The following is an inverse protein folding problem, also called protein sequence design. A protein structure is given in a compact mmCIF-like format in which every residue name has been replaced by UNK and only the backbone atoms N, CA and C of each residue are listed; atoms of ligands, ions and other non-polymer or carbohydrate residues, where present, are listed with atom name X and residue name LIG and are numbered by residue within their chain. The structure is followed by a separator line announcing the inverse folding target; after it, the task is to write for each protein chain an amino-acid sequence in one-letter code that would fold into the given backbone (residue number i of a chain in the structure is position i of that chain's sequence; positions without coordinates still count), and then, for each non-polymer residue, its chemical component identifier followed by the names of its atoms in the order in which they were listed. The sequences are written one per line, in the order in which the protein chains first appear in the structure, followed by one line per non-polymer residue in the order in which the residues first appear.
data_IF_554384061538
#
_entry.id   IF_554384061538
#
_cell.length_a   1.000
_cell.length_b   1.000
_cell.length_c   1.000
_cell.angle_alpha   90.00
_cell.angle_beta   90.00
_cell.angle_gamma   90.00
#
_symmetry.space_group_name_H-M   'P 1'
#
loop_
_entity.id
_entity.type
_entity.pdbx_description
1 polymer ?
#
# COMPACT_ATOMS: atom_id res chain seq x y z
N UNK A 1 -45.47 -25.04 26.09
CA UNK A 1 -45.15 -24.38 24.52
C UNK A 1 -44.42 -22.88 25.27
N UNK A 2 -43.00 -23.72 25.71
CA UNK A 2 -42.03 -22.97 26.51
C UNK A 2 -40.58 -22.88 25.28
N UNK A 3 -40.84 -23.54 24.86
CA UNK A 3 -39.28 -24.33 23.81
C UNK A 3 -39.10 -23.57 22.40
N UNK A 4 -39.93 -22.57 21.95
CA UNK A 4 -39.86 -21.87 20.76
C UNK A 4 -39.41 -20.22 21.02
N UNK A 5 -39.68 -19.58 21.98
CA UNK A 5 -39.35 -18.32 22.17
C UNK A 5 -37.68 -18.34 22.56
N UNK A 6 -36.96 -19.25 23.39
CA UNK A 6 -35.48 -19.68 23.23
C UNK A 6 -34.63 -19.42 22.11
N UNK A 7 -35.19 -20.53 21.40
CA UNK A 7 -34.65 -20.25 20.18
C UNK A 7 -34.40 -18.99 19.11
N UNK A 8 -35.85 -18.47 19.19
CA UNK A 8 -35.71 -17.21 17.94
C UNK A 8 -34.70 -15.95 19.01
N UNK A 9 -34.23 -15.86 20.35
CA UNK A 9 -33.61 -15.20 20.65
C UNK A 9 -31.86 -15.93 20.58
N UNK A 10 -31.44 -17.03 20.46
CA UNK A 10 -30.25 -17.50 20.42
C UNK A 10 -30.16 -17.24 18.85
N UNK A 11 -31.27 -17.52 18.22
CA UNK A 11 -30.77 -17.01 16.77
C UNK A 11 -30.68 -15.35 16.39
N UNK A 12 -31.11 -14.93 17.29
CA UNK A 12 -30.99 -13.35 16.93
C UNK A 12 -29.31 -12.75 17.41
N UNK A 13 -28.81 -13.21 18.83
CA UNK A 13 -28.14 -13.15 19.48
C UNK A 13 -26.69 -13.94 18.61
N UNK A 14 -27.10 -14.97 17.66
CA UNK A 14 -25.88 -15.62 16.74
C UNK A 14 -25.76 -14.22 15.86
N UNK A 15 -27.15 -13.68 15.30
CA UNK A 15 -27.12 -12.89 14.07
C UNK A 15 -26.36 -11.19 14.31
N UNK A 16 -26.73 -11.18 15.62
CA UNK A 16 -25.88 -9.58 15.97
C UNK A 16 -24.18 -10.38 16.32
N UNK A 17 -24.10 -11.49 16.51
CA UNK A 17 -22.31 -11.77 16.72
C UNK A 17 -21.66 -12.24 15.55
N UNK A 18 -22.37 -12.18 14.05
CA UNK A 18 -22.30 -12.09 12.93
C UNK A 18 -22.02 -11.04 12.35
N UNK A 19 -22.75 -10.42 12.65
CA UNK A 19 -23.07 -8.55 12.11
C UNK A 19 -21.49 -8.09 13.03
N UNK A 20 -21.31 -8.19 13.70
CA UNK A 20 -20.69 -7.54 14.52
C UNK A 20 -19.12 -7.71 14.20
N UNK A 21 -18.72 -9.15 13.94
CA UNK A 21 -17.03 -9.53 13.75
C UNK A 21 -17.07 -8.65 12.11
N UNK A 22 -18.03 -9.26 11.39
CA UNK A 22 -18.19 -8.53 9.77
C UNK A 22 -17.34 -7.13 9.80
N UNK A 23 -17.48 -6.79 10.41
CA UNK A 23 -17.47 -4.83 10.28
C UNK A 23 -15.59 -4.71 11.41
N UNK A 24 -16.01 -5.55 12.05
CA UNK A 24 -14.46 -5.35 12.51
C UNK A 24 -13.31 -5.90 11.69
N UNK A 25 -13.38 -6.91 10.55
CA UNK A 25 -11.91 -7.36 9.86
C UNK A 25 -11.94 -6.12 8.65
N UNK A 26 -12.98 -5.31 8.33
CA UNK A 26 -13.06 -4.17 7.26
C UNK A 26 -12.35 -3.34 7.94
N UNK A 27 -12.49 -2.63 9.39
CA UNK A 27 -12.01 -1.03 9.86
C UNK A 27 -10.60 -1.93 10.08
N UNK A 28 -10.06 -3.18 10.29
CA UNK A 28 -8.47 -3.41 10.87
C UNK A 28 -7.73 -2.89 8.78
N UNK A 29 -8.76 -3.95 7.58
CA UNK A 29 -8.07 -3.76 6.79
C UNK A 29 -7.92 -2.32 6.23
N UNK A 30 -8.97 -1.22 6.19
CA UNK A 30 -8.25 0.41 6.06
C UNK A 30 -7.30 0.54 6.65
N UNK A 31 -7.52 0.58 8.07
CA UNK A 31 -6.18 1.11 9.05
C UNK A 31 -4.94 0.63 8.69
N UNK A 32 -4.82 -0.85 8.32
CA UNK A 32 -3.02 -1.14 7.59
C UNK A 32 -3.10 -0.50 6.31
N UNK A 33 -4.10 -0.13 5.73
CA UNK A 33 -3.95 0.46 4.31
C UNK A 33 -3.00 1.55 4.41
N UNK A 34 -4.01 2.64 5.42
CA UNK A 34 -3.47 4.03 5.62
C UNK A 34 -2.22 4.07 6.10
N UNK A 35 -1.29 3.01 7.02
CA UNK A 35 -0.39 2.77 7.30
C UNK A 35 0.58 3.23 6.44
N UNK A 36 0.66 2.23 5.32
CA UNK A 36 1.29 2.07 4.20
C UNK A 36 1.36 2.88 3.13
N UNK A 37 0.41 3.71 2.98
CA UNK A 37 0.19 5.12 2.35
C UNK A 37 1.24 5.57 2.73
N UNK A 38 0.95 6.30 4.03
CA UNK A 38 1.68 7.19 5.24
C UNK A 38 3.05 6.35 5.13
N UNK A 39 3.67 5.52 5.26
CA UNK A 39 5.13 4.89 4.66
C UNK A 39 6.05 5.22 3.71
N UNK A 40 5.02 5.09 2.59
CA UNK A 40 5.28 5.21 1.26
C UNK A 40 5.58 6.99 0.85
N UNK A 41 4.81 7.79 1.39
CA UNK A 41 4.48 9.02 1.29
C UNK A 41 6.38 9.24 1.98
N UNK A 42 6.07 9.20 3.37
CA UNK A 42 7.69 9.25 4.00
C UNK A 42 8.77 8.62 3.33
N UNK A 43 8.67 7.67 2.68
CA UNK A 43 10.39 6.87 1.42
C UNK A 43 10.02 7.61 0.54
N UNK A 44 9.21 8.28 -0.67
CA UNK A 44 8.67 9.37 -1.11
C UNK A 44 9.91 10.68 -1.26
N UNK A 45 9.06 10.97 0.46
CA UNK A 45 9.72 12.49 0.54
C UNK A 45 11.40 12.05 1.53
N UNK A 46 11.86 10.99 1.42
CA UNK A 46 13.26 10.83 1.54
C UNK A 46 14.04 10.88 0.24
N UNK A 47 14.02 9.53 -0.30
CA UNK A 47 14.16 9.48 -1.61
C UNK A 47 14.27 10.89 -2.46
N UNK A 48 13.05 11.76 -2.68
CA UNK A 48 13.38 13.01 -3.22
C UNK A 48 14.56 14.28 -2.39
N UNK A 49 14.62 14.39 -1.47
CA UNK A 49 15.95 14.82 -0.47
C UNK A 49 16.70 14.51 -1.00
N UNK A 50 16.62 12.88 -1.26
CA UNK A 50 18.63 12.20 -1.16
C UNK A 50 19.17 12.52 -3.11
N UNK A 51 17.87 12.49 -3.43
CA UNK A 51 17.87 12.54 -5.01
C UNK A 51 18.10 14.27 -5.52
N UNK A 52 17.49 15.30 -4.29
CA UNK A 52 18.15 16.64 -4.70
C UNK A 52 19.73 17.08 -4.12
N UNK A 53 19.94 16.16 -3.04
CA UNK A 53 21.26 16.40 -2.56
C UNK A 53 22.30 15.53 -3.53
N UNK A 54 22.36 14.36 -3.84
CA UNK A 54 22.62 13.73 -5.31
C UNK A 54 22.82 14.70 -6.39
N UNK A 55 22.16 15.32 -7.00
CA UNK A 55 22.22 16.13 -7.68
C UNK A 55 23.07 17.41 -8.11
N UNK A 56 23.01 18.28 -6.19
CA UNK A 56 23.82 19.21 -5.87
C UNK A 56 25.18 18.59 -5.59
N UNK A 57 25.54 17.85 -5.50
CA UNK A 57 26.50 16.94 -5.28
C UNK A 57 27.57 16.50 -6.93
N UNK A 58 27.08 16.47 -7.67
CA UNK A 58 27.06 16.23 -8.95
C UNK A 58 27.58 14.75 -9.33
N UNK A 59 27.30 13.80 -7.89
CA UNK A 59 27.96 12.07 -8.26
C UNK A 59 26.62 11.15 -8.67
N UNK A 60 27.14 10.38 -9.38
CA UNK A 60 27.01 9.36 -10.27
C UNK A 60 25.50 8.82 -10.44
N UNK A 61 25.82 9.21 -12.12
CA UNK A 61 24.63 8.66 -12.90
C UNK A 61 23.73 7.51 -12.57
N UNK A 62 24.49 6.83 -11.97
CA UNK A 62 24.29 5.09 -11.54
C UNK A 62 23.68 5.13 -10.07
N UNK A 63 23.77 5.98 -8.87
CA UNK A 63 23.06 6.00 -7.94
C UNK A 63 21.61 6.84 -8.45
N UNK A 64 21.80 8.24 -8.87
CA UNK A 64 20.49 9.06 -9.12
C UNK A 64 20.11 7.80 -10.19
N UNK A 65 20.04 7.19 -10.61
CA UNK A 65 19.20 6.13 -11.84
C UNK A 65 18.76 4.81 -11.00
N UNK A 66 19.28 4.60 -9.41
CA UNK A 66 18.98 3.55 -8.46
C UNK A 66 17.73 4.26 -7.81
N UNK A 67 17.72 5.49 -7.50
CA UNK A 67 16.97 6.25 -6.40
C UNK A 67 15.50 6.86 -7.47
N UNK A 68 15.59 6.94 -8.66
CA UNK A 68 14.45 7.02 -9.12
C UNK A 68 14.04 5.89 -9.60
N UNK A 69 14.32 4.74 -9.40
CA UNK A 69 13.84 3.49 -9.52
C UNK A 69 13.16 3.23 -8.74
N UNK A 70 13.73 3.51 -7.63
CA UNK A 70 13.23 3.31 -6.54
C UNK A 70 11.85 4.33 -5.76
N UNK A 71 12.02 5.35 -6.71
CA UNK A 71 10.88 6.20 -6.51
C UNK A 71 9.52 5.93 -7.23
N UNK A 72 9.92 5.40 -8.58
CA UNK A 72 9.05 4.56 -9.50
C UNK A 72 8.22 3.78 -8.50
N UNK A 73 8.90 2.78 -8.28
CA UNK A 73 8.52 1.51 -7.54
C UNK A 73 7.39 1.88 -6.40
N UNK A 74 7.94 2.90 -5.51
CA UNK A 74 7.22 3.20 -4.43
C UNK A 74 6.10 3.91 -4.71
N UNK A 75 6.03 4.83 -5.79
CA UNK A 75 4.58 5.12 -6.08
C UNK A 75 3.72 4.16 -7.17
N UNK A 76 4.59 3.42 -7.64
CA UNK A 76 3.13 2.37 -8.54
C UNK A 76 2.64 1.68 -7.22
N UNK A 77 3.72 1.35 -5.87
CA UNK A 77 2.74 0.71 -4.77
C UNK A 77 1.55 1.85 -4.21
N UNK A 78 2.06 3.13 -3.82
CA UNK A 78 1.05 3.91 -3.40
C UNK A 78 -0.26 3.84 -4.35
N UNK A 79 0.23 3.97 -5.28
CA UNK A 79 -1.30 3.98 -6.53
C UNK A 79 -2.03 2.91 -6.61
N UNK A 80 -1.50 1.74 -6.19
CA UNK A 80 -2.01 0.26 -6.20
C UNK A 80 -2.84 0.49 -4.62
N UNK A 81 -2.54 1.03 -3.58
CA UNK A 81 -2.85 0.89 -2.89
C UNK A 81 -4.28 2.30 -2.56
N UNK A 82 -3.76 3.45 -2.93
CA UNK A 82 -4.79 4.05 -3.59
C UNK A 82 -6.05 3.76 -3.96
N UNK A 83 -6.21 2.78 -5.23
CA UNK A 83 -6.93 1.84 -6.25
C UNK A 83 -7.69 1.07 -5.08
N UNK A 84 -7.46 0.78 -3.99
CA UNK A 84 -7.88 -0.54 -3.00
C UNK A 84 -8.42 0.31 -2.36
N UNK A 85 -7.97 1.67 -1.81
CA UNK A 85 -8.98 2.30 -1.23
C UNK A 85 -9.85 2.88 -1.64
N UNK A 86 -9.96 3.18 -2.68
CA UNK A 86 -11.63 3.62 -3.93
C UNK A 86 -12.15 2.31 -3.92
N UNK A 87 -11.70 1.17 -4.32
CA UNK A 87 -12.62 -0.18 -4.40
C UNK A 87 -13.43 -0.52 -2.70
N UNK A 88 -12.34 -0.35 -1.87
CA UNK A 88 -13.16 -0.63 -0.30
C UNK A 88 -14.40 0.98 -0.28
N UNK A 89 -13.95 1.91 0.01
CA UNK A 89 -14.66 2.65 -0.19
C UNK A 89 -15.94 2.82 -1.27
N UNK A 90 -15.86 2.65 -2.72
CA UNK A 90 -17.00 1.72 -3.29
C UNK A 90 -17.99 1.15 -2.79
N UNK A 91 -17.72 0.03 -2.08
CA UNK A 91 -18.60 -1.39 -1.18
C UNK A 91 -19.27 -0.13 -0.21
N UNK A 92 -18.61 0.68 0.68
CA UNK A 92 -19.14 0.84 1.43
C UNK A 92 -20.07 2.30 1.25
N UNK A 93 -20.04 2.40 -0.26
CA UNK A 93 -20.80 3.60 -0.32
C UNK A 93 -22.39 2.87 -1.29
N UNK A 94 -21.72 1.56 -2.01
CA UNK A 94 -23.41 1.06 -2.41
C UNK A 94 -23.94 0.28 -1.37
N UNK A 95 -23.23 -0.15 0.01
CA UNK A 95 -24.01 -0.40 1.29
C UNK A 95 -24.71 1.03 1.63
N UNK A 96 -24.53 1.79 1.91
CA UNK A 96 -25.27 3.15 2.86
C UNK A 96 -26.02 3.36 1.52
N UNK A 97 -25.80 3.71 0.01
CA UNK A 97 -26.77 3.92 -0.57
C UNK A 97 -28.06 2.85 -0.44
N UNK A 98 -27.80 1.40 -0.70
CA UNK A 98 -28.77 0.56 0.03
C UNK A 98 -29.54 1.00 1.30
N UNK A 99 -28.74 1.06 2.22
CA UNK A 99 -29.57 1.45 3.43
C UNK A 99 -30.14 2.67 3.05
N UNK A 100 -29.77 3.91 2.37
CA UNK A 100 -30.53 5.05 2.20
C UNK A 100 -31.94 4.98 1.65
N UNK A 101 -32.38 3.82 1.05
CA UNK A 101 -32.89 3.70 0.23
C UNK A 101 -33.86 2.67 0.87
N UNK A 102 -33.52 2.24 1.45
CA UNK A 102 -34.73 0.96 2.30
C UNK A 102 -34.78 1.86 2.62
N UNK A 103 -34.42 2.74 4.27
CA UNK A 103 -35.18 4.24 5.00
C UNK A 103 -35.75 4.85 4.30
N UNK A 104 -35.72 5.68 2.78
CA UNK A 104 -36.85 5.98 2.42
C UNK A 104 -37.81 5.67 1.65
N UNK A 105 -37.82 4.16 1.62
CA UNK A 105 -38.92 3.37 1.28
C UNK A 105 -39.86 3.09 2.45
N UNK A 106 -38.96 3.04 3.64
CA UNK A 106 -39.91 2.68 5.04
C UNK A 106 -40.29 3.94 5.65
N UNK A 107 -39.72 5.32 5.32
CA UNK A 107 -40.42 6.20 5.59
C UNK A 107 -41.75 6.59 5.02
N UNK A 108 -41.41 6.48 3.65
CA UNK A 108 -42.76 6.87 2.94
C UNK A 108 -43.94 5.62 3.43
N UNK A 109 -43.82 4.56 3.43
CA UNK A 109 -45.06 3.66 3.76
C UNK A 109 -44.80 4.12 4.86
N UNK A 110 -44.37 4.21 6.24
CA UNK A 110 -45.05 5.11 7.22
C UNK A 110 -45.39 6.17 7.19
N UNK A 111 -45.23 7.23 6.43
CA UNK A 111 -46.02 8.22 6.28
C UNK A 111 -47.51 8.31 5.68
N UNK A 112 -47.63 7.23 4.57
CA UNK A 112 -48.99 6.66 4.35
C UNK A 112 -49.84 6.57 5.03
N UNK A 113 -49.32 5.07 6.21
CA UNK A 113 -49.93 4.95 6.88
C UNK A 113 -50.25 5.91 8.24
N UNK A 114 -49.84 6.39 8.79
CA UNK A 114 -49.83 7.60 9.34
C UNK A 114 -50.65 8.56 9.04
N UNK A 115 -50.79 8.97 8.01
CA UNK A 115 -51.82 10.05 6.82
C UNK A 115 -53.44 9.27 7.37
N UNK A 116 -52.84 8.28 6.98
CA UNK A 116 -54.58 7.06 6.86
C UNK A 116 -55.75 7.58 8.50
N UNK A 117 -54.27 7.46 9.36
CA UNK A 117 -54.87 7.47 11.09
C UNK A 117 -55.23 8.93 11.11
N UNK A 118 -54.15 10.01 10.66
CA UNK A 118 -54.81 11.35 11.17
C UNK A 118 -55.86 11.58 10.55
N UNK A 119 -56.39 11.54 9.55
CA UNK A 119 -57.38 11.72 8.16
C UNK A 119 -58.56 11.20 8.90
N UNK A 120 -58.26 9.56 9.51
CA UNK A 120 -59.33 8.65 10.36
C UNK A 120 -59.98 9.95 11.90
N UNK A 121 -58.87 10.01 12.26
CA UNK A 121 -59.12 10.96 13.94
C UNK A 121 -59.49 12.05 13.74
N UNK A 122 -59.09 13.08 12.68
CA UNK A 122 -59.88 14.33 12.21
C UNK A 122 -61.20 14.81 11.97
N UNK A 123 -61.56 13.40 11.10
CA UNK A 123 -63.30 12.76 10.78
C UNK A 123 -64.10 13.06 12.10
N UNK A 124 -63.16 12.13 12.79
CA UNK A 124 -63.92 11.47 14.24
C UNK A 124 -63.42 12.54 15.31
N UNK A 125 -62.98 13.44 15.54
CA UNK A 125 -62.62 14.38 16.27
C UNK A 125 -63.26 15.20 17.33
N UNK A 126 -64.23 15.47 16.87
CA UNK A 126 -65.68 16.18 18.08
C UNK A 126 -65.68 15.07 19.02
N UNK A 127 -65.57 15.87 20.19
CA UNK A 127 -66.04 15.69 21.49
C UNK A 127 -67.19 14.95 21.60
N UNK A 128 -68.04 15.21 20.66
CA UNK A 128 -69.45 14.48 20.88
C UNK A 128 -69.86 13.28 19.88
N UNK A 129 -68.79 13.26 18.71
CA UNK A 129 -68.52 12.09 18.04
C UNK A 129 -67.99 10.88 18.82
N UNK A 130 -67.16 11.30 19.68
CA UNK A 130 -66.53 10.23 20.89
C UNK A 130 -66.91 9.68 22.22
N UNK A 131 -67.54 11.04 22.29
CA UNK A 131 -68.88 10.61 23.48
C UNK A 131 -69.86 9.67 22.88
N UNK A 132 -70.06 10.01 21.63
CA UNK A 132 -71.38 9.21 20.65
C UNK A 132 -70.66 7.71 20.94
N UNK A 133 -69.82 7.56 20.21
CA UNK A 133 -69.22 6.14 20.15
C UNK A 133 -68.55 5.80 21.47
N UNK A 134 -69.07 6.19 22.72
CA UNK A 134 -68.72 5.47 23.98
C UNK A 134 -69.97 5.46 24.53
N UNK A 135 -71.32 5.96 24.15
CA UNK A 135 -72.24 6.31 24.74
C UNK A 135 -73.22 4.93 24.26
N UNK A 136 -72.89 4.58 22.23
CA UNK A 136 -73.75 3.71 21.91
C UNK A 136 -73.09 2.40 21.77
N UNK A 137 -72.63 2.27 23.29
CA UNK A 137 -72.22 1.10 23.62
C UNK A 137 -73.69 0.39 24.08
N UNK A 138 -73.85 -1.27 23.46
CA UNK A 138 -74.76 -1.87 24.44
C UNK A 138 -74.68 -2.09 25.72
N UNK A 139 -73.71 -1.99 26.49
CA UNK A 139 -73.27 -2.87 27.66
C UNK A 139 -72.04 -1.88 28.40
N UNK A 140 -72.15 -1.53 29.42
CA UNK A 140 -70.70 -0.97 30.44
C UNK A 140 -69.25 -1.60 29.93
N UNK A 141 -69.37 -3.06 29.73
CA UNK A 141 -68.41 -3.85 29.43
C UNK A 141 -67.80 -3.11 27.71
N UNK A 142 -68.40 -3.09 26.67
CA UNK A 142 -68.26 -2.45 25.24
C UNK A 142 -67.97 -0.98 25.72
N UNK A 143 -68.42 -0.01 26.38
CA UNK A 143 -67.84 1.33 26.84
C UNK A 143 -66.58 1.26 27.47
N UNK A 144 -66.26 0.18 28.27
CA UNK A 144 -64.90 0.20 28.58
C UNK A 144 -63.92 -0.46 27.71
N UNK A 145 -64.13 -1.26 27.03
CA UNK A 145 -63.48 -1.63 25.78
C UNK A 145 -63.29 -0.21 24.80
N UNK A 146 -64.36 0.11 24.50
CA UNK A 146 -64.05 1.04 23.23
C UNK A 146 -63.18 2.52 23.79
N UNK A 147 -63.18 2.81 25.16
CA UNK A 147 -62.65 3.80 25.72
C UNK A 147 -60.75 3.23 25.73
N UNK A 148 -60.27 2.01 26.31
CA UNK A 148 -58.88 1.50 25.91
C UNK A 148 -59.26 1.21 24.55
N UNK A 149 -59.95 1.05 23.66
CA UNK A 149 -59.35 1.35 22.31
C UNK A 149 -58.88 2.41 21.76
N UNK A 150 -59.88 3.45 22.23
CA UNK A 150 -59.24 5.06 21.81
C UNK A 150 -58.02 5.46 22.26
N UNK A 151 -57.65 4.93 23.87
CA UNK A 151 -56.21 5.04 24.20
C UNK A 151 -55.13 4.54 23.97
N UNK A 152 -55.46 3.11 23.09
CA UNK A 152 -54.42 2.27 22.73
C UNK A 152 -54.14 3.22 21.38
N UNK A 153 -55.10 3.62 20.48
CA UNK A 153 -54.97 4.19 19.60
C UNK A 153 -54.20 5.78 19.46
N UNK A 154 -54.51 6.13 20.60
CA UNK A 154 -53.59 7.43 20.59
C UNK A 154 -52.35 7.48 20.91
N UNK A 155 -52.28 6.54 22.04
CA UNK A 155 -50.64 6.22 22.13
C UNK A 155 -49.89 5.37 20.84
N UNK A 156 -50.86 4.65 19.94
CA UNK A 156 -49.95 4.07 18.67
C UNK A 156 -49.94 5.42 17.67
N UNK A 157 -50.73 6.60 17.28
CA UNK A 157 -50.48 7.46 16.95
C UNK A 157 -49.09 8.06 16.75
N UNK A 158 -49.14 8.60 18.52
CA UNK A 158 -47.64 9.21 19.10
C UNK A 158 -46.53 8.13 19.21
N UNK A 159 -46.51 6.50 19.13
CA UNK A 159 -45.29 5.81 18.66
C UNK A 159 -44.88 6.33 17.44
N UNK A 160 -46.18 5.99 16.38
CA UNK A 160 -45.57 6.38 15.00
C UNK A 160 -44.99 7.31 14.61
N UNK A 161 -45.61 8.53 14.91
CA UNK A 161 -44.95 9.73 14.78
C UNK A 161 -43.69 9.64 15.25
N UNK A 162 -43.51 9.64 16.87
CA UNK A 162 -42.36 9.07 16.99
C UNK A 162 -41.36 8.09 15.97
N UNK A 163 -41.68 7.03 15.80
CA UNK A 163 -41.18 6.53 14.85
C UNK A 163 -40.41 6.98 13.60
N UNK A 164 -41.71 7.92 12.79
CA UNK A 164 -41.17 8.74 12.05
C UNK A 164 -40.22 9.75 12.25
N UNK A 165 -39.94 10.37 13.23
CA UNK A 165 -38.88 11.41 13.63
C UNK A 165 -37.92 10.66 13.58
N UNK A 166 -37.45 9.59 14.13
CA UNK A 166 -36.29 9.07 14.60
C UNK A 166 -35.79 8.35 13.04
N UNK A 167 -36.49 7.81 12.16
CA UNK A 167 -36.24 7.32 10.98
C UNK A 167 -35.72 8.45 10.25
N UNK A 168 -36.32 9.69 10.06
CA UNK A 168 -35.37 10.57 9.04
C UNK A 168 -34.56 11.42 10.00
N UNK A 169 -34.63 11.60 11.70
CA UNK A 169 -33.11 12.04 11.55
C UNK A 169 -31.83 10.69 11.47
N UNK A 170 -32.66 9.12 11.46
CA UNK A 170 -31.16 7.95 11.13
C UNK A 170 -31.02 8.32 9.35
N UNK A 171 -31.67 9.09 8.49
CA UNK A 171 -32.16 9.23 7.02
C UNK A 171 -30.95 9.97 7.13
N UNK A 172 -31.18 11.47 7.65
CA UNK A 172 -30.69 12.47 7.36
C UNK A 172 -28.77 11.85 7.51
N UNK A 173 -28.81 11.56 8.84
CA UNK A 173 -27.36 11.21 9.32
C UNK A 173 -27.04 10.52 8.45
N UNK A 174 -27.16 9.46 7.49
CA UNK A 174 -26.88 8.53 6.60
C UNK A 174 -26.43 9.21 5.37
N UNK A 175 -27.50 10.05 4.80
CA UNK A 175 -27.27 10.64 3.56
C UNK A 175 -26.14 11.30 3.85
N UNK A 176 -26.02 12.03 4.98
CA UNK A 176 -25.10 13.16 5.30
C UNK A 176 -23.28 12.28 5.42
N UNK A 177 -22.97 10.80 6.13
CA UNK A 177 -22.31 9.99 5.48
C UNK A 177 -21.94 9.66 4.26
N UNK A 178 -22.51 9.47 3.34
CA UNK A 178 -22.61 9.10 2.16
C UNK A 178 -22.37 10.00 1.50
N UNK A 179 -22.62 10.98 1.43
CA UNK A 179 -21.99 12.43 0.90
C UNK A 179 -20.81 12.56 1.65
N UNK A 180 -20.28 12.55 2.93
CA UNK A 180 -18.96 12.64 2.90
C UNK A 180 -18.08 11.88 2.88
N UNK A 181 -18.57 10.35 2.52
CA UNK A 181 -17.37 9.08 1.55
C UNK A 181 -17.40 9.38 0.06
N UNK A 182 -18.78 10.18 -0.46
CA UNK A 182 -18.22 10.67 -2.10
C UNK A 182 -17.14 11.57 -2.60
N UNK A 183 -17.32 12.77 -1.18
CA UNK A 183 -16.40 13.81 -1.28
C UNK A 183 -15.05 13.03 -1.11
N UNK A 184 -14.76 12.47 0.04
CA UNK A 184 -13.38 11.25 0.33
C UNK A 184 -13.17 10.86 -1.14
N UNK A 185 -13.88 10.29 -1.57
CA UNK A 185 -13.37 9.72 -3.02
C UNK A 185 -12.94 10.26 -4.42
N UNK A 186 -13.88 11.48 -4.11
CA UNK A 186 -13.51 12.59 -5.48
C UNK A 186 -11.88 12.65 -4.94
N UNK A 187 -11.63 13.47 -3.45
CA UNK A 187 -10.23 13.58 -3.25
C UNK A 187 -9.18 12.53 -3.66
N UNK A 188 -9.71 11.00 -3.19
CA UNK A 188 -8.79 10.17 -3.69
C UNK A 188 -8.78 10.29 -4.88
N UNK A 189 -9.69 9.98 -5.77
CA UNK A 189 -9.55 9.64 -7.33
C UNK A 189 -8.30 11.43 -8.03
N UNK A 190 -8.63 12.57 -7.57
CA UNK A 190 -7.99 13.88 -7.72
C UNK A 190 -6.22 13.07 -7.41
N UNK A 191 -5.70 12.43 -6.27
CA UNK A 191 -4.62 12.44 -5.41
C UNK A 191 -4.11 10.97 -6.52
N UNK A 192 -4.54 10.90 -6.92
CA UNK A 192 -4.33 9.69 -7.93
C UNK A 192 -4.21 9.93 -9.28
N UNK A 193 -4.75 10.91 -9.78
CA UNK A 193 -4.27 11.69 -11.15
C UNK A 193 -2.72 12.80 -11.18
N UNK A 194 -3.11 13.01 -10.01
CA UNK A 194 -1.41 14.03 -9.34
C UNK A 194 -0.59 13.01 -9.54
N UNK A 195 -0.81 11.97 -8.51
CA UNK A 195 0.27 10.98 -8.83
C UNK A 195 0.68 10.06 -10.24
N UNK A 196 0.14 9.85 -11.08
CA UNK A 196 0.52 9.39 -12.38
C UNK A 196 0.92 10.26 -13.13
N UNK A 197 0.66 12.04 -12.80
CA UNK A 197 1.63 12.81 -14.01
C UNK A 197 3.24 12.77 -13.08
N UNK A 198 3.04 13.06 -11.85
CA UNK A 198 4.56 12.99 -11.04
C UNK A 198 5.16 11.19 -11.79
N UNK A 199 4.91 9.81 -11.22
CA UNK A 199 4.82 9.06 -11.88
C UNK A 199 5.46 9.08 -13.83
N UNK A 200 4.71 9.65 -14.47
CA UNK A 200 5.27 9.60 -15.96
C UNK A 200 6.26 10.78 -16.09
N UNK A 201 6.42 11.77 -14.99
CA UNK A 201 8.08 12.09 -15.04
C UNK A 201 8.96 11.63 -14.47
N UNK A 202 8.84 10.92 -13.31
CA UNK A 202 10.21 10.30 -12.85
C UNK A 202 10.09 8.88 -14.32
N UNK A 203 9.66 8.07 -14.72
CA UNK A 203 9.56 7.12 -16.04
C UNK A 203 10.15 8.04 -17.04
N UNK A 204 10.15 9.19 -17.37
CA UNK A 204 10.65 9.93 -18.53
C UNK A 204 12.01 10.39 -17.71
N UNK A 205 12.15 10.95 -16.74
CA UNK A 205 13.73 11.22 -16.17
C UNK A 205 14.52 9.76 -16.10
N UNK A 206 13.68 8.75 -15.85
CA UNK A 206 14.41 7.53 -15.67
C UNK A 206 15.33 7.18 -17.19
N UNK A 207 14.46 6.93 -18.22
CA UNK A 207 14.75 6.76 -19.27
C UNK A 207 15.77 7.58 -19.63
N UNK A 208 16.37 8.97 -19.91
CA UNK A 208 16.81 9.82 -20.03
C UNK A 208 17.96 9.86 -19.13
N UNK A 209 18.24 9.06 -17.95
CA UNK A 209 19.46 9.14 -17.27
C UNK A 209 19.83 7.62 -17.75
N UNK A 210 19.22 6.53 -18.34
CA UNK A 210 19.74 5.20 -19.11
C UNK A 210 20.13 5.67 -19.79
N UNK A 211 19.93 6.27 -20.92
CA UNK A 211 20.31 6.50 -22.16
C UNK A 211 21.53 7.55 -21.77
N UNK A 212 22.12 8.53 -20.76
CA UNK A 212 23.00 8.79 -20.23
C UNK A 212 24.01 7.83 -20.25
N UNK A 213 23.77 7.05 -19.46
CA UNK A 213 24.42 6.18 -18.88
C UNK A 213 25.24 5.04 -19.86
N UNK A 214 23.93 4.48 -20.73
CA UNK A 214 24.54 3.59 -21.84
C UNK A 214 25.29 4.54 -23.04
N UNK A 215 25.31 5.84 -23.16
CA UNK A 215 26.57 6.71 -23.82
C UNK A 215 27.45 6.41 -23.36
N UNK A 216 27.80 6.74 -21.90
CA UNK A 216 28.68 6.97 -21.05
C UNK A 216 29.68 5.47 -21.03
N UNK A 217 28.84 4.13 -21.09
CA UNK A 217 29.27 3.11 -21.12
C UNK A 217 29.81 2.38 -22.65
N UNK A 218 29.03 2.99 -23.68
CA UNK A 218 30.06 3.24 -24.70
C UNK A 218 30.66 3.37 -25.11
N UNK A 219 31.28 4.81 -24.67
CA UNK A 219 33.02 5.64 -24.25
C UNK A 219 33.89 4.81 -23.76
N UNK A 220 33.26 4.09 -22.46
CA UNK A 220 34.01 3.60 -21.75
C UNK A 220 34.77 2.75 -22.40
N UNK A 221 33.89 1.40 -23.01
CA UNK A 221 34.27 0.57 -24.19
C UNK A 221 34.94 0.78 -24.83
N UNK A 222 35.11 1.81 -25.96
CA UNK A 222 35.88 2.59 -27.09
C UNK A 222 36.98 2.80 -26.17
N UNK A 223 37.46 3.27 -25.67
CA UNK A 223 38.54 3.96 -24.35
C UNK A 223 39.06 2.75 -24.04
N UNK A 224 38.51 1.45 -23.29
CA UNK A 224 39.17 0.08 -22.88
C UNK A 224 39.69 -0.50 -24.20
N UNK A 225 39.31 -0.52 -25.00
CA UNK A 225 39.49 -0.94 -26.13
C UNK A 225 41.22 -0.54 -26.78
N UNK A 226 40.69 0.50 -26.85
CA UNK A 226 42.24 1.22 -27.10
C UNK A 226 43.31 1.38 -26.09
N UNK A 227 43.08 1.41 -24.98
CA UNK A 227 43.97 1.16 -24.18
C UNK A 227 44.60 -0.24 -24.11
N UNK A 228 43.85 -1.34 -24.41
CA UNK A 228 44.34 -2.93 -24.36
C UNK A 228 45.22 -2.60 -26.03
N UNK A 229 44.24 -1.92 -27.11
CA UNK A 229 44.93 -2.02 -28.02
C UNK A 229 46.82 -1.54 -28.13
N UNK A 230 46.70 -0.57 -27.58
CA UNK A 230 48.10 0.41 -27.26
C UNK A 230 49.30 -0.79 -26.22
N UNK A 231 48.24 -1.38 -25.14
CA UNK A 231 49.03 -2.15 -23.85
C UNK A 231 49.62 -3.33 -25.18
N UNK A 232 48.90 -3.88 -25.92
CA UNK A 232 49.41 -5.14 -26.82
C UNK A 232 50.33 -4.86 -27.56
N UNK A 233 50.47 -3.71 -28.05
CA UNK A 233 51.34 -2.89 -29.06
C UNK A 233 52.74 -2.85 -27.89
N UNK A 234 52.37 -2.29 -26.75
CA UNK A 234 53.84 -1.78 -26.18
C UNK A 234 53.89 -3.28 -25.61
N UNK A 235 53.12 -4.19 -24.75
CA UNK A 235 53.38 -5.53 -24.78
C UNK A 235 54.23 -6.74 -26.08
N UNK A 236 54.38 -6.30 -27.13
CA UNK A 236 54.83 -6.67 -28.28
C UNK A 236 56.25 -5.91 -28.41
N UNK A 237 56.48 -5.15 -28.64
CA UNK A 237 57.60 -3.80 -28.64
C UNK A 237 58.31 -4.57 -27.50
N UNK A 238 57.93 -4.41 -26.15
CA UNK A 238 58.80 -5.32 -25.07
C UNK A 238 59.04 -6.22 -25.08
N UNK A 239 58.59 -7.18 -25.68
CA UNK A 239 58.66 -8.98 -26.06
C UNK A 239 59.95 -8.82 -26.75
N UNK A 240 59.95 -7.74 -28.02
CA UNK A 240 60.83 -7.82 -29.40
C UNK A 240 62.38 -7.32 -28.60
N UNK A 241 62.06 -6.44 -27.64
CA UNK A 241 63.49 -5.63 -27.16
C UNK A 241 63.78 -7.09 -26.09
N UNK A 242 63.19 -7.43 -25.56
CA UNK A 242 63.42 -8.68 -24.73
C UNK A 242 63.93 -9.84 -25.43
N UNK A 243 63.56 -10.37 -26.43
CA UNK A 243 64.04 -11.35 -27.42
C UNK A 243 65.24 -10.84 -27.89
N UNK A 244 65.67 -9.73 -28.59
CA UNK A 244 66.74 -9.04 -28.93
C UNK A 244 67.81 -8.94 -27.99
N UNK A 245 67.50 -8.79 -27.11
CA UNK A 245 68.16 -8.63 -25.68
C UNK A 245 68.49 -10.02 -25.33
N UNK A 246 67.42 -10.87 -25.22
CA UNK A 246 68.20 -12.47 -24.75
C UNK A 246 68.76 -13.53 -25.45
N UNK A 247 68.25 -13.02 -27.33
CA UNK A 247 69.16 -13.28 -28.18
C UNK A 247 71.09 -12.66 -27.80
N UNK A 248 71.11 -11.27 -28.25
CA UNK A 248 72.64 -11.22 -27.64
C UNK A 248 73.01 -11.69 -26.64
N UNK A 249 72.24 -11.65 -25.15
CA UNK A 249 72.79 -12.27 -24.06
C UNK A 249 72.95 -14.20 -24.08
N UNK A 250 72.31 -14.64 -25.16
CA UNK A 250 72.14 -16.09 -25.60
C UNK A 250 73.29 -16.36 -26.08
N UNK A 251 73.76 -15.30 -27.39
CA UNK A 251 75.05 -15.25 -28.08
C UNK A 251 76.48 -15.29 -27.47
N UNK A 252 75.79 -14.26 -26.17
CA UNK A 252 76.89 -14.36 -25.11
C UNK A 252 77.24 -15.82 -24.09
N UNK A 253 76.14 -15.84 -24.08
CA UNK A 253 75.83 -17.15 -22.46
C UNK A 253 75.93 -18.66 -23.55
N UNK A 254 76.21 -18.41 -24.74
CA UNK A 254 76.45 -19.68 -25.87
C UNK A 254 78.04 -20.02 -25.40
N UNK A 255 79.08 -19.21 -24.74
CA UNK A 255 80.01 -19.34 -24.38
C UNK A 255 80.04 -19.88 -22.56
N UNK A 256 79.06 -19.76 -22.05
CA UNK A 256 79.13 -20.66 -20.72
C UNK A 256 78.05 -21.53 -20.34
N UNK A 257 77.91 -22.41 -20.23
CA UNK A 257 77.11 -23.70 -20.36
C UNK A 257 75.62 -23.47 -19.05
N UNK A 258 74.72 -23.95 -19.00
CA UNK A 258 72.95 -23.96 -18.85
C UNK A 258 72.99 -24.57 -17.95
N UNK A 259 71.54 -24.36 -17.39
CA UNK A 259 70.44 -24.72 -16.55
C UNK A 259 69.77 -24.84 -14.60
N UNK A 260 69.00 -24.03 -14.44
CA UNK A 260 67.62 -24.61 -13.73
C UNK A 260 66.22 -24.46 -14.05
N UNK A 261 65.60 -24.83 -14.08
CA UNK A 261 64.36 -24.21 -13.65
C UNK A 261 63.74 -24.43 -12.22
N UNK A 262 62.48 -23.68 -11.90
CA UNK A 262 61.77 -23.53 -10.59
C UNK A 262 60.69 -24.27 -10.27
N UNK A 263 60.16 -24.62 -9.44
CA UNK A 263 58.81 -25.42 -8.96
C UNK A 263 57.78 -24.96 -8.41
N UNK A 264 56.42 -25.50 -9.00
CA UNK A 264 55.14 -24.85 -8.21
C UNK A 264 54.50 -25.68 -7.56
N UNK A 265 54.00 -25.37 -5.68
CA UNK A 265 52.98 -25.62 -5.64
C UNK A 265 53.18 -24.60 -4.44
N UNK A 266 51.60 -23.65 -4.06
CA UNK A 266 51.71 -23.31 -2.72
C UNK A 266 49.96 -23.36 -2.43
N UNK A 267 49.64 -23.81 -1.67
CA UNK A 267 48.20 -24.31 -1.10
C UNK A 267 47.91 -23.15 0.02
N UNK A 268 47.24 -22.51 0.04
CA UNK A 268 46.88 -21.75 1.35
C UNK A 268 46.18 -22.70 2.69
N UNK A 269 46.29 -22.59 3.66
CA UNK A 269 45.62 -23.58 4.91
C UNK A 269 45.53 -21.97 5.49
N UNK A 270 44.12 -21.91 5.52
CA UNK A 270 43.66 -20.95 6.55
C UNK A 270 44.16 -20.66 7.78
N UNK A 271 44.20 -19.68 8.67
CA UNK A 271 44.78 -19.48 9.87
C UNK A 271 43.72 -19.55 10.75
N UNK A 272 43.95 -19.83 12.47
CA UNK A 272 43.12 -20.24 13.50
C UNK A 272 42.47 -18.79 13.74
N UNK A 273 43.29 -17.87 13.73
CA UNK A 273 42.32 -16.88 14.27
C UNK A 273 41.51 -16.02 12.68
N UNK A 274 41.60 -16.18 11.62
CA UNK A 274 40.17 -16.39 10.87
C UNK A 274 39.15 -17.28 11.13
N UNK A 275 39.05 -18.50 12.15
CA UNK A 275 37.61 -19.21 12.52
C UNK A 275 37.29 -18.03 13.23
N UNK A 276 38.35 -17.91 14.29
CA UNK A 276 37.46 -17.27 15.38
C UNK A 276 36.89 -15.65 15.44
N UNK A 277 37.07 -14.77 14.15
CA UNK A 277 36.85 -13.82 13.54
C UNK A 277 35.25 -13.87 12.77
N UNK A 278 35.27 -15.35 12.51
CA UNK A 278 34.05 -15.59 11.96
C UNK A 278 33.19 -16.32 12.64
N UNK A 279 33.24 -16.77 14.21
CA UNK A 279 32.63 -17.40 15.18
C UNK A 279 31.39 -16.23 15.45
N UNK A 280 32.28 -14.97 15.94
CA UNK A 280 31.68 -13.46 16.65
C UNK A 280 30.84 -13.26 15.43
N UNK A 281 31.01 -13.61 14.42
CA UNK A 281 30.14 -12.58 13.51
C UNK A 281 28.83 -13.26 13.21
N UNK A 282 29.30 -14.55 13.10
CA UNK A 282 27.49 -15.65 12.95
C UNK A 282 26.75 -15.69 14.53
N UNK A 283 27.30 -15.67 15.40
CA UNK A 283 26.89 -15.76 16.59
C UNK A 283 25.53 -14.26 16.36
N UNK A 284 26.17 -13.19 16.06
CA UNK A 284 25.16 -11.44 15.92
C UNK A 284 24.51 -11.70 15.08
N UNK A 285 23.87 -12.60 14.63
CA UNK A 285 22.98 -13.22 12.91
C UNK A 285 21.66 -12.54 13.68
N UNK A 286 20.86 -11.35 13.64
CA UNK A 286 19.88 -10.59 13.83
C UNK A 286 19.89 -9.45 14.97
N UNK A 287 20.54 -9.28 15.36
CA UNK A 287 20.71 -8.53 16.58
C UNK A 287 21.52 -7.34 16.29
N UNK A 288 22.31 -7.49 15.01
CA UNK A 288 23.22 -6.12 14.41
C UNK A 288 22.14 -5.08 14.64
N UNK A 289 22.48 -3.90 15.03
CA UNK A 289 21.99 -2.36 14.77
C UNK A 289 22.03 -2.02 13.56
N UNK A 290 20.62 -1.15 13.21
CA UNK A 290 20.95 -0.77 11.43
C UNK A 290 22.25 0.05 11.55
N UNK A 291 23.06 -0.11 10.39
CA UNK A 291 24.13 0.76 10.63
C UNK A 291 24.21 2.26 10.59
N UNK A 292 22.85 2.73 10.06
CA UNK A 292 22.91 4.31 10.05
C UNK A 292 21.63 4.61 10.54
N UNK A 293 22.05 6.05 11.08
CA UNK A 293 20.18 6.40 11.85
C UNK A 293 18.91 6.61 10.87
N UNK A 294 19.47 7.04 9.08
CA UNK A 294 18.50 6.77 8.61
C UNK A 294 19.21 6.95 6.98
N UNK A 295 18.71 5.88 6.63
CA UNK A 295 19.71 5.27 4.86
C UNK A 295 18.29 4.25 3.79
N UNK A 296 18.30 4.74 2.83
CA UNK A 296 17.17 3.73 2.16
C UNK A 296 18.62 3.06 1.25
N UNK A 297 18.01 1.31 1.11
CA UNK A 297 18.52 0.42 0.57
C UNK A 297 18.34 0.51 -1.02
N UNK A 298 19.87 0.94 -1.17
CA UNK A 298 20.38 1.21 -2.92
C UNK A 298 20.52 -0.15 -3.64
N UNK A 299 20.68 -1.39 -2.59
CA UNK A 299 21.13 -2.11 -3.20
C UNK A 299 21.13 -3.27 -2.50
N UNK A 300 20.61 -4.79 -2.80
CA UNK A 300 20.91 -5.97 -2.06
C UNK A 300 21.74 -6.98 -2.15
N UNK A 301 21.93 -8.03 -0.97
CA UNK A 301 23.35 -9.06 -1.34
C UNK A 301 22.72 -9.62 -2.23
N UNK A 302 23.72 -10.21 -2.62
CA UNK A 302 23.68 -11.45 -3.69
C UNK A 302 24.05 -10.92 -5.00
N UNK A 303 23.75 -11.99 -5.86
CA UNK A 303 24.03 -11.89 -7.30
C UNK A 303 23.08 -10.97 -8.44
N UNK A 304 23.48 -10.20 -8.72
CA UNK A 304 22.54 -9.06 -9.17
C UNK A 304 22.85 -8.95 -11.12
N UNK A 305 22.52 -9.36 -11.80
CA UNK A 305 22.09 -8.61 -13.39
C UNK A 305 22.46 -7.12 -13.14
N UNK A 306 23.49 -6.70 -14.03
CA UNK A 306 23.86 -5.26 -14.12
C UNK A 306 22.48 -4.33 -14.96
N UNK A 307 21.81 -3.62 -13.76
CA UNK A 307 20.75 -3.28 -14.72
C UNK A 307 20.65 -2.72 -15.67
N UNK A 308 21.53 -2.36 -16.75
CA UNK A 308 22.03 -1.80 -17.85
C UNK A 308 22.59 -2.56 -18.86
N UNK A 309 23.67 -3.54 -17.98
CA UNK A 309 24.31 -4.46 -19.47
C UNK A 309 23.44 -5.82 -19.31
N UNK A 310 23.07 -6.18 -20.25
CA UNK A 310 22.40 -7.31 -20.23
C UNK A 310 23.88 -8.39 -20.20
N UNK A 311 23.87 -9.48 -19.34
CA UNK A 311 24.76 -10.58 -19.62
C UNK A 311 25.85 -10.25 -18.41
N UNK A 312 26.54 -9.07 -17.78
CA UNK A 312 27.17 -9.13 -16.58
C UNK A 312 26.55 -9.52 -15.13
N UNK A 313 26.97 -10.06 -14.92
CA UNK A 313 26.29 -10.45 -13.21
C UNK A 313 27.19 -9.73 -12.40
N UNK A 314 26.71 -8.48 -11.11
CA UNK A 314 27.39 -8.10 -10.41
C UNK A 314 26.98 -8.49 -9.14
N UNK A 315 27.91 -9.77 -8.55
CA UNK A 315 27.79 -9.98 -6.81
C UNK A 315 28.26 -8.91 -5.91
N UNK A 316 27.17 -8.71 -5.53
CA UNK A 316 26.96 -7.67 -4.24
C UNK A 316 27.30 -8.45 -2.86
N UNK A 317 28.50 -8.23 -2.84
CA UNK A 317 28.92 -8.76 -1.40
C UNK A 317 28.18 -8.19 0.07
N UNK A 318 27.35 -7.13 -0.10
CA UNK A 318 26.78 -6.69 0.57
C UNK A 318 25.43 -5.81 0.84
N UNK A 319 25.09 -4.95 1.53
CA UNK A 319 23.73 -3.85 1.28
C UNK A 319 24.26 -2.91 1.22
N UNK A 320 24.13 -1.88 -0.05
CA UNK A 320 24.26 -0.24 -0.14
C UNK A 320 23.01 0.33 0.74
N UNK A 321 23.85 1.19 1.15
CA UNK A 321 22.92 1.77 1.95
C UNK A 321 22.98 3.75 1.67
N UNK A 322 22.42 4.23 0.81
CA UNK A 322 22.40 5.67 0.45
C UNK A 322 22.07 6.52 1.72
N UNK A 323 23.09 7.72 2.13
CA UNK A 323 22.71 8.43 3.03
C UNK A 323 23.22 9.53 2.78
#
# INVERSE_FOLDING_TARGET
MHGKNSKIGIIFIFFILFTLTSTVLFAQSRKTLERKIKKQEQALRLTTKLLKETKKKKKESYNKFLLIQNQIRTREELLKNLLKDIELLNNKISENEEIVNSLKNDLETLKEQYAKLITFAWKNRSSYQQLMFILSSENFNQAFMRIRYLQQLTNYRKKEANAIKDILLLLESKVKELNNKKQEKKNILKRIEEERIVLANEKQEQSRTVEKLKQKEKDLLVKLQKQRKAAEILKKKIAKIIADEARKAREAARKKHPKTKPDKTKNFILTPEEKIIAANFAANKGHLPWPTVKGIITGTFGTHEHPLIKGIKINNDGIYISV
#
